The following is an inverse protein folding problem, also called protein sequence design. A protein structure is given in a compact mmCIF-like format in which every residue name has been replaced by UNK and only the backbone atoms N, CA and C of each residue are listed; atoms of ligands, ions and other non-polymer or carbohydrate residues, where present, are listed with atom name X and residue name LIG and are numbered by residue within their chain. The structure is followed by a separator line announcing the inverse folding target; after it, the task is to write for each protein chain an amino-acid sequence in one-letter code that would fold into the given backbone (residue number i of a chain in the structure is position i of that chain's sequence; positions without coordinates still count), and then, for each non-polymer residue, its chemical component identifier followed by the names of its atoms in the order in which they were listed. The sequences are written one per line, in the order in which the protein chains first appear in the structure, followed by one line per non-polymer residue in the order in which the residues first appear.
data_IF_456371001993
#
_entry.id   IF_456371001993
#
_cell.length_a   1.000
_cell.length_b   1.000
_cell.length_c   1.000
_cell.angle_alpha   90.00
_cell.angle_beta   90.00
_cell.angle_gamma   90.00
#
_symmetry.space_group_name_H-M   'P 1'
#
loop_
_entity.id
_entity.type
_entity.pdbx_description
1 polymer ?
#
# COMPACT_ATOMS: atom_id res chain seq x y z
N UNK A 1 -31.00 -5.60 4.84
CA UNK A 1 -30.47 -6.58 5.50
C UNK A 1 -28.96 -6.03 6.57
N UNK A 2 -28.80 -4.45 6.08
CA UNK A 2 -27.19 -4.57 6.61
C UNK A 2 -27.68 -4.05 8.11
N UNK A 3 -29.03 -3.42 8.44
CA UNK A 3 -29.04 -2.64 9.42
C UNK A 3 -29.77 -3.93 10.90
N UNK A 4 -30.30 -5.05 10.24
CA UNK A 4 -30.94 -6.42 11.33
C UNK A 4 -29.27 -6.87 11.74
N UNK A 5 -28.35 -7.02 11.07
CA UNK A 5 -27.11 -7.69 10.97
C UNK A 5 -26.35 -6.77 11.90
N UNK A 6 -26.19 -5.59 12.07
CA UNK A 6 -25.57 -4.72 12.39
C UNK A 6 -26.30 -4.68 13.89
N UNK A 7 -27.39 -4.76 14.11
CA UNK A 7 -28.00 -5.11 15.58
C UNK A 7 -27.53 -6.63 16.26
N UNK A 8 -27.70 -7.83 15.30
CA UNK A 8 -27.07 -8.87 15.91
C UNK A 8 -25.76 -8.87 16.56
N UNK A 9 -24.66 -7.92 15.27
CA UNK A 9 -23.33 -8.42 15.48
C UNK A 9 -23.24 -6.87 16.90
N UNK A 10 -23.86 -6.14 16.92
CA UNK A 10 -24.11 -5.22 18.35
C UNK A 10 -24.05 -6.02 19.52
N UNK A 11 -25.83 -6.40 19.22
CA UNK A 11 -25.79 -7.29 20.67
C UNK A 11 -24.48 -8.92 21.03
N UNK A 12 -24.02 -9.57 19.92
CA UNK A 12 -22.98 -10.69 20.48
C UNK A 12 -21.84 -9.68 20.53
N UNK A 13 -21.43 -8.74 20.10
CA UNK A 13 -20.15 -7.83 20.47
C UNK A 13 -19.91 -7.29 22.12
N UNK A 14 -21.97 -6.87 22.34
CA UNK A 14 -21.64 -6.52 24.11
C UNK A 14 -21.61 -7.63 25.17
N UNK A 15 -21.37 -8.85 25.16
CA UNK A 15 -21.15 -10.30 25.52
C UNK A 15 -19.83 -10.35 25.92
N UNK A 16 -18.53 -9.33 25.04
CA UNK A 16 -17.29 -9.70 25.36
C UNK A 16 -16.80 -8.64 25.34
N UNK A 17 -15.51 -9.00 25.69
CA UNK A 17 -14.47 -7.86 26.32
C UNK A 17 -13.94 -7.17 25.03
N UNK A 18 -14.33 -7.07 23.60
CA UNK A 18 -13.94 -6.48 22.64
C UNK A 18 -15.00 -5.34 21.64
N UNK A 19 -15.56 -4.65 22.60
CA UNK A 19 -16.47 -3.83 22.44
C UNK A 19 -15.46 -2.34 21.67
N UNK A 20 -15.21 -1.73 22.77
CA UNK A 20 -14.05 -1.16 22.78
C UNK A 20 -12.88 -1.37 21.90
N UNK A 21 -11.89 -1.96 21.65
CA UNK A 21 -11.43 -2.53 20.25
C UNK A 21 -12.31 -2.43 18.88
N UNK A 22 -13.16 -2.97 18.24
CA UNK A 22 -14.10 -2.99 17.18
C UNK A 22 -14.02 -1.45 17.38
N UNK A 23 -14.97 -0.20 18.44
CA UNK A 23 -14.85 0.92 17.53
C UNK A 23 -13.96 1.79 17.49
N UNK A 24 -12.46 1.67 17.96
CA UNK A 24 -10.89 2.10 17.83
C UNK A 24 -10.79 1.66 16.09
N UNK A 25 -10.82 0.05 15.64
CA UNK A 25 -10.50 -0.43 14.63
C UNK A 25 -11.81 0.77 13.58
N UNK A 26 -13.02 0.49 14.19
CA UNK A 26 -13.92 1.21 12.65
C UNK A 26 -13.52 2.62 12.77
N UNK A 27 -12.77 3.54 13.76
CA UNK A 27 -12.47 4.85 13.61
C UNK A 27 -11.56 5.16 12.91
N UNK A 28 -10.22 4.34 13.13
CA UNK A 28 -9.38 4.46 12.42
C UNK A 28 -9.42 3.93 10.93
N UNK A 29 -10.41 3.09 10.89
CA UNK A 29 -11.06 2.78 9.22
C UNK A 29 -11.01 4.17 8.31
N UNK A 30 -12.37 4.80 9.13
CA UNK A 30 -13.05 5.49 8.65
C UNK A 30 -11.78 6.94 8.92
N UNK A 31 -10.90 7.44 9.31
CA UNK A 31 -9.96 8.13 9.27
C UNK A 31 -8.96 8.28 8.26
N UNK A 32 -8.82 6.56 7.70
CA UNK A 32 -8.03 6.09 6.55
C UNK A 32 -9.17 6.55 5.40
N UNK A 33 -9.90 6.53 5.56
CA UNK A 33 -10.92 6.98 4.20
C UNK A 33 -10.61 8.24 3.90
N UNK A 34 -11.02 9.43 5.03
CA UNK A 34 -10.68 10.78 4.58
C UNK A 34 -9.93 10.77 4.09
N UNK A 35 -8.17 10.49 5.05
CA UNK A 35 -6.89 10.76 4.50
C UNK A 35 -6.53 9.97 2.85
N UNK A 36 -7.53 9.33 1.99
CA UNK A 36 -7.84 8.87 0.68
C UNK A 36 -7.74 9.73 0.26
N UNK A 37 -8.90 10.47 0.38
CA UNK A 37 -9.43 11.91 -0.73
C UNK A 37 -8.26 12.87 -0.82
N UNK A 38 -7.36 13.07 0.15
CA UNK A 38 -6.14 14.05 0.63
C UNK A 38 -4.78 13.01 -0.25
N UNK A 39 -4.74 12.13 -0.89
CA UNK A 39 -4.07 11.18 -1.41
C UNK A 39 -3.08 12.11 -2.40
N UNK A 40 -1.67 12.54 -2.41
CA UNK A 40 -0.61 12.93 -2.70
C UNK A 40 -0.81 11.86 -4.46
N UNK A 41 -1.34 12.42 -5.76
CA UNK A 41 -1.19 12.09 -7.15
C UNK A 41 0.29 11.54 -7.42
N UNK A 42 1.17 12.55 -6.86
CA UNK A 42 2.63 12.32 -7.29
C UNK A 42 3.05 10.83 -7.01
N UNK A 43 2.87 10.65 -5.86
CA UNK A 43 2.88 9.34 -4.98
C UNK A 43 2.20 8.08 -5.15
N UNK A 44 1.32 8.19 -6.36
CA UNK A 44 0.09 7.35 -6.91
C UNK A 44 0.77 6.06 -7.60
N UNK A 45 2.58 6.04 -8.08
CA UNK A 45 3.15 5.11 -8.61
C UNK A 45 3.64 4.24 -7.45
N UNK A 46 3.85 4.53 -6.35
CA UNK A 46 3.85 3.67 -4.78
C UNK A 46 2.87 1.99 -4.74
N UNK A 47 1.66 2.77 -5.08
CA UNK A 47 0.49 1.77 -5.20
C UNK A 47 0.04 0.59 -6.02
N UNK A 48 1.12 0.61 -7.01
CA UNK A 48 1.45 -0.06 -8.27
C UNK A 48 1.45 -1.32 -7.74
N UNK A 49 1.31 -2.66 -8.06
CA UNK A 49 2.00 -3.92 -7.86
C UNK A 49 3.32 -4.00 -8.29
N UNK A 50 4.67 -4.50 -7.94
CA UNK A 50 5.35 -4.55 -8.61
C UNK A 50 6.16 -3.54 -8.70
N UNK A 51 5.91 -1.87 -8.51
CA UNK A 51 6.52 -0.74 -8.77
C UNK A 51 8.09 -0.70 -8.31
N UNK A 52 8.97 -1.51 -7.00
CA UNK A 52 9.52 -1.83 -6.54
C UNK A 52 10.61 -2.80 -7.25
N UNK A 53 10.30 -3.20 -8.79
CA UNK A 53 10.98 -4.00 -9.80
C UNK A 53 11.25 -2.70 -10.51
N UNK A 54 10.97 -1.98 -10.79
CA UNK A 54 11.68 -0.98 -12.20
C UNK A 54 13.12 -0.33 -11.33
N UNK A 55 13.76 0.29 -12.05
CA UNK A 55 14.85 1.14 -11.82
C UNK A 55 14.33 2.74 -11.76
N UNK A 56 14.97 3.51 -11.54
CA UNK A 56 14.70 5.26 -11.34
C UNK A 56 14.33 5.64 -11.91
N UNK A 57 14.58 5.35 -13.68
CA UNK A 57 14.50 5.84 -14.66
C UNK A 57 13.00 5.21 -15.12
N UNK A 58 12.39 4.12 -15.13
CA UNK A 58 11.32 3.03 -15.17
C UNK A 58 10.36 4.03 -14.29
N UNK A 59 10.83 3.81 -13.19
CA UNK A 59 9.86 4.57 -11.63
C UNK A 59 9.43 5.81 -12.25
N UNK A 60 10.33 6.41 -13.03
CA UNK A 60 9.92 8.63 -13.33
C UNK A 60 8.59 8.09 -14.18
N UNK A 61 8.93 7.27 -14.76
CA UNK A 61 7.93 6.95 -16.25
C UNK A 61 6.66 6.63 -15.52
N UNK A 62 6.88 5.52 -14.92
CA UNK A 62 5.53 5.03 -13.78
C UNK A 62 4.67 6.19 -13.03
N UNK A 63 5.41 6.65 -12.09
CA UNK A 63 5.04 8.22 -11.63
C UNK A 63 4.42 9.16 -12.62
N UNK A 64 4.58 9.35 -13.69
CA UNK A 64 3.60 10.14 -14.41
C UNK A 64 2.66 9.52 -14.64
N UNK A 65 2.59 8.31 -15.03
CA UNK A 65 1.41 7.68 -15.91
C UNK A 65 0.48 7.01 -14.99
N UNK A 66 0.96 7.18 -13.62
CA UNK A 66 0.02 6.74 -12.28
C UNK A 66 -0.46 8.14 -12.02
N UNK A 67 0.20 9.09 -11.78
CA UNK A 67 -0.13 10.35 -11.83
C UNK A 67 -1.44 10.98 -12.65
N UNK A 68 -1.21 10.62 -13.69
CA UNK A 68 -2.28 10.60 -14.85
C UNK A 68 -3.40 9.84 -14.44
N UNK A 69 -3.15 9.12 -14.15
CA UNK A 69 -4.41 7.64 -14.09
C UNK A 69 -5.18 8.33 -12.95
N UNK A 70 -4.90 8.63 -11.96
CA UNK A 70 -5.26 9.14 -10.84
C UNK A 70 -6.17 10.36 -11.03
N UNK A 71 -5.46 11.16 -11.71
CA UNK A 71 -6.05 12.51 -11.95
C UNK A 71 -7.33 12.22 -12.92
N UNK A 72 -6.81 11.90 -14.10
CA UNK A 72 -8.69 11.14 -14.64
C UNK A 72 -9.54 10.34 -14.17
N UNK A 73 -9.22 9.69 -13.44
CA UNK A 73 -10.24 8.97 -11.87
C UNK A 73 -10.79 9.69 -11.50
N UNK A 74 -10.37 10.55 -10.86
CA UNK A 74 -10.84 11.76 -9.70
C UNK A 74 -12.23 12.68 -11.15
N UNK A 75 -11.27 13.18 -11.97
CA UNK A 75 -12.46 14.04 -12.98
C UNK A 75 -13.41 13.42 -13.43
N UNK A 76 -12.98 12.32 -14.01
CA UNK A 76 -14.64 11.28 -14.32
C UNK A 76 -15.27 10.59 -13.55
N UNK A 77 -15.11 10.35 -12.05
CA UNK A 77 -15.34 9.40 -11.19
C UNK A 77 -15.37 7.62 -11.87
N UNK A 78 -14.41 7.80 -12.10
CA UNK A 78 -13.63 6.28 -12.61
C UNK A 78 -12.85 5.56 -11.38
N UNK A 79 -13.21 4.29 -11.72
CA UNK A 79 -12.33 3.25 -11.16
C UNK A 79 -11.18 3.28 -12.01
N UNK A 80 -9.69 3.50 -11.12
CA UNK A 80 -8.50 3.68 -12.01
C UNK A 80 -8.35 1.71 -13.04
N UNK A 81 -8.96 1.06 -12.57
CA UNK A 81 -8.96 -0.27 -13.54
C UNK A 81 -9.71 -0.05 -14.89
N UNK A 82 -10.55 0.99 -14.93
CA UNK A 82 -11.63 1.58 -16.39
C UNK A 82 -10.54 2.14 -17.19
N UNK A 83 -9.55 2.96 -16.55
CA UNK A 83 -8.69 3.88 -17.06
C UNK A 83 -7.73 3.33 -17.93
N UNK A 84 -6.73 2.12 -17.38
CA UNK A 84 -5.59 1.61 -17.52
C UNK A 84 -5.32 0.47 -16.23
N UNK A 85 -5.42 -0.96 -16.88
CA UNK A 85 -4.94 -1.92 -15.69
C UNK A 85 -3.28 -1.46 -15.36
N UNK A 86 -3.52 -2.11 -13.49
CA UNK A 86 -2.13 -1.61 -13.20
C UNK A 86 -0.86 -2.15 -13.66
N UNK A 87 -1.04 -3.77 -13.97
CA UNK A 87 -0.51 -4.23 -14.59
C UNK A 87 0.36 -4.04 -16.03
N UNK A 88 -0.54 -3.05 -17.05
CA UNK A 88 -0.79 -2.57 -18.47
C UNK A 88 0.67 -1.18 -17.54
N UNK A 89 0.01 -0.64 -17.25
CA UNK A 89 0.84 1.02 -16.54
C UNK A 89 2.29 0.21 -16.42
N UNK A 90 2.82 -0.56 -15.90
CA UNK A 90 3.87 -1.31 -15.18
C UNK A 90 4.36 -1.76 -16.10
N UNK A 91 4.01 -2.50 -17.46
CA UNK A 91 4.49 -3.21 -19.06
C UNK A 91 5.09 -1.62 -19.82
N UNK A 92 3.92 -0.91 -19.54
CA UNK A 92 4.26 0.65 -20.53
C UNK A 92 5.42 1.30 -20.40
N UNK A 93 5.77 1.34 -18.78
CA UNK A 93 6.68 2.43 -17.99
C UNK A 93 7.98 1.62 -17.87
N UNK A 94 8.17 0.45 -17.81
CA UNK A 94 9.18 -0.67 -17.94
C UNK A 94 9.43 -0.91 -18.97
N UNK A 95 9.01 -0.62 -20.37
CA UNK A 95 9.35 -0.98 -21.75
C UNK A 95 9.53 0.30 -22.64
N UNK A 96 9.01 1.68 -22.09
CA UNK A 96 9.41 2.57 -23.08
C UNK A 96 8.39 2.67 -24.00
N UNK A 97 7.65 1.95 -23.94
CA UNK A 97 6.60 2.03 -25.58
C UNK A 97 6.80 3.46 -26.33
N UNK A 98 6.77 2.93 -27.71
CA UNK A 98 6.56 4.53 -28.65
C UNK A 98 5.59 4.13 -29.58
N UNK A 99 5.04 3.08 -29.69
CA UNK A 99 3.70 2.83 -30.55
C UNK A 99 3.02 2.56 -30.02
N UNK A 100 1.55 2.46 -31.05
CA UNK A 100 0.92 1.64 -30.06
C UNK A 100 0.16 -0.52 -30.35
N UNK A 101 1.32 -0.28 -31.41
CA UNK A 101 1.33 -1.71 -32.25
C UNK A 101 2.45 -2.35 -30.51
N UNK A 102 3.04 -2.04 -30.07
CA UNK A 102 3.77 -2.48 -28.70
C UNK A 102 2.92 -2.39 -27.93
N UNK A 103 2.07 -1.58 -27.47
CA UNK A 103 1.22 -1.61 -26.38
C UNK A 103 -0.17 -3.12 -26.77
N UNK A 104 0.12 -3.16 -27.91
CA UNK A 104 -0.57 -4.49 -27.98
C UNK A 104 -0.43 -5.98 -27.66
N UNK A 105 1.39 -5.83 -28.03
CA UNK A 105 2.07 -7.13 -27.58
C UNK A 105 2.06 -7.43 -26.86
N UNK A 106 1.84 -6.20 -25.61
CA UNK A 106 2.56 -6.14 -24.23
C UNK A 106 1.13 -6.71 -23.76
N UNK A 107 -0.10 -6.64 -24.04
CA UNK A 107 -1.48 -7.34 -23.84
C UNK A 107 -2.31 -6.04 -23.42
N UNK A 108 -2.58 -4.76 -23.83
CA UNK A 108 -3.27 -3.78 -23.56
C UNK A 108 -4.38 -4.37 -24.31
N UNK A 109 -5.62 -4.28 -23.92
CA UNK A 109 -6.38 -4.17 -24.63
C UNK A 109 -6.49 -3.33 -25.75
N UNK A 110 -7.48 -3.59 -26.97
CA UNK A 110 -8.16 -3.13 -28.02
C UNK A 110 -8.86 -1.35 -27.64
N UNK A 111 -9.67 -1.20 -26.21
CA UNK A 111 -10.05 -0.21 -25.74
C UNK A 111 -9.08 0.84 -25.55
N UNK A 112 -8.12 -0.15 -24.44
CA UNK A 112 -6.94 1.12 -23.52
C UNK A 112 -6.17 1.49 -25.10
N UNK A 113 -5.71 0.81 -25.71
CA UNK A 113 -4.91 1.80 -26.62
C UNK A 113 -5.99 2.72 -27.67
N UNK A 114 -6.68 2.38 -27.60
CA UNK A 114 -7.73 3.24 -28.65
C UNK A 114 -8.12 4.65 -27.59
N UNK A 115 -8.59 4.24 -26.64
CA UNK A 115 -8.97 5.66 -25.85
C UNK A 115 -7.76 6.44 -25.32
N UNK A 116 -6.61 5.57 -24.82
CA UNK A 116 -5.63 6.15 -23.80
C UNK A 116 -4.22 6.05 -24.52
N UNK A 117 -3.61 5.20 -25.66
CA UNK A 117 -2.77 4.70 -26.11
C UNK A 117 -2.08 6.26 -26.53
N UNK A 118 -2.79 7.33 -27.39
CA UNK A 118 -2.21 8.47 -27.74
C UNK A 118 -1.74 9.39 -26.52
N UNK A 119 -2.14 9.07 -25.41
CA UNK A 119 -1.59 10.02 -24.44
C UNK A 119 -0.94 9.55 -23.41
N UNK A 120 -0.78 8.24 -23.24
CA UNK A 120 0.22 7.14 -22.38
C UNK A 120 1.76 7.74 -23.42
N UNK A 121 1.42 7.59 -24.78
CA UNK A 121 2.39 7.97 -25.63
C UNK A 121 2.90 9.42 -25.42
N UNK A 122 2.26 10.65 -25.54
CA UNK A 122 2.24 11.33 -25.11
C UNK A 122 3.15 12.25 -23.58
N UNK A 123 2.95 11.18 -22.42
CA UNK A 123 3.15 11.05 -20.96
C UNK A 123 4.94 10.54 -21.00
N UNK A 124 5.10 9.35 -21.63
CA UNK A 124 6.21 8.90 -21.90
C UNK A 124 7.44 9.78 -22.52
N UNK A 125 6.98 10.26 -24.09
CA UNK A 125 7.42 11.18 -24.18
C UNK A 125 8.41 12.61 -23.49
N UNK A 126 7.08 12.92 -22.44
CA UNK A 126 7.65 13.85 -21.58
C UNK A 126 8.43 13.06 -20.68
N UNK A 127 8.04 11.99 -20.03
CA UNK A 127 9.26 11.57 -18.91
C UNK A 127 10.29 11.25 -19.56
N UNK A 128 10.73 11.13 -20.61
CA UNK A 128 11.92 11.08 -21.47
C UNK A 128 12.95 12.55 -21.42
N UNK A 129 12.26 13.45 -21.02
CA UNK A 129 12.85 14.94 -20.89
C UNK A 129 13.47 14.72 -19.56
N UNK A 130 12.96 14.36 -18.24
CA UNK A 130 12.86 14.59 -16.93
C UNK A 130 14.63 14.21 -16.89
N UNK A 131 14.98 15.22 -16.05
CA UNK A 131 16.59 15.03 -15.54
C UNK A 131 16.70 13.81 -14.67
N UNK A 132 17.69 13.49 -14.50
CA UNK A 132 18.20 12.01 -14.01
C UNK A 132 18.24 12.20 -12.12
N UNK A 133 18.44 13.87 -11.80
CA UNK A 133 18.25 13.99 -10.68
C UNK A 133 16.83 14.56 -9.86
N UNK A 134 15.86 13.95 -11.06
CA UNK A 134 14.51 14.42 -10.49
C UNK A 134 13.96 12.70 -10.66
N UNK A 135 14.60 11.87 -10.68
CA UNK A 135 14.24 10.50 -10.86
C UNK A 135 13.72 10.27 -9.32
N UNK A 136 12.58 9.60 -8.90
CA UNK A 136 12.63 8.09 -7.41
C UNK A 136 13.58 7.59 -7.79
N UNK A 137 13.74 7.22 -6.46
CA UNK A 137 14.50 6.78 -5.19
C UNK A 137 13.72 5.26 -5.52
N UNK A 138 14.89 4.16 -5.64
CA UNK A 138 14.76 2.76 -5.64
C UNK A 138 13.19 3.03 -4.42
N UNK A 139 12.59 2.10 -4.64
CA UNK A 139 11.67 1.46 -3.62
C UNK A 139 12.27 0.45 -2.66
N UNK A 140 12.50 0.44 -1.65
CA UNK A 140 13.41 -0.39 -0.47
C UNK A 140 12.53 -1.44 -0.28
N UNK A 141 12.88 -2.63 -0.07
CA UNK A 141 11.94 -3.86 0.47
C UNK A 141 12.90 -4.18 1.83
N UNK A 142 11.99 -4.26 2.75
CA UNK A 142 12.67 -4.68 4.06
C UNK A 142 12.36 -6.65 3.65
N UNK A 143 12.50 -7.34 2.34
CA UNK A 143 12.20 -8.62 2.32
C UNK A 143 13.18 -8.82 1.53
N UNK A 144 14.37 -8.28 1.49
CA UNK A 144 15.87 -8.19 0.74
C UNK A 144 17.03 -7.88 1.99
N UNK A 145 16.09 -7.30 3.22
CA UNK A 145 17.58 -7.68 4.22
C UNK A 145 17.42 -9.25 5.08
N UNK A 146 18.65 -9.30 4.37
CA UNK A 146 19.06 -10.54 5.08
C UNK A 146 18.35 -11.19 6.28
N UNK A 147 18.27 -10.26 7.43
CA UNK A 147 17.76 -10.40 8.84
C UNK A 147 16.01 -10.96 8.84
N UNK A 148 15.71 -10.03 7.58
CA UNK A 148 13.79 -10.60 7.36
C UNK A 148 13.40 -11.55 7.81
N UNK A 149 14.12 -12.80 7.03
CA UNK A 149 12.86 -14.11 7.36
C UNK A 149 13.10 -14.32 8.70
N UNK A 150 14.37 -14.30 9.28
CA UNK A 150 14.31 -14.93 10.62
C UNK A 150 13.46 -13.79 11.37
N UNK A 151 13.49 -12.88 11.78
CA UNK A 151 12.56 -11.18 12.59
C UNK A 151 11.46 -11.54 12.42
N UNK A 152 10.76 -11.52 11.05
CA UNK A 152 9.82 -11.42 10.79
C UNK A 152 8.84 -13.19 11.20
N UNK A 153 9.55 -13.92 11.18
CA UNK A 153 9.45 -15.18 12.28
C UNK A 153 8.68 -15.15 13.56
N UNK A 154 10.26 -14.45 14.28
CA UNK A 154 10.31 -14.31 15.69
C UNK A 154 9.19 -13.71 16.09
N UNK A 155 9.38 -12.66 15.29
CA UNK A 155 8.36 -11.32 15.69
C UNK A 155 6.50 -11.64 15.59
N UNK A 156 6.31 -12.93 14.84
CA UNK A 156 5.01 -13.61 14.58
C UNK A 156 5.01 -14.39 15.81
N UNK A 157 6.12 -15.27 16.32
CA UNK A 157 5.67 -16.17 17.27
C UNK A 157 5.44 -15.54 18.46
N UNK A 158 6.05 -14.27 18.90
CA UNK A 158 6.18 -12.92 19.73
C UNK A 158 4.44 -12.76 20.11
N UNK A 159 4.30 -12.25 18.86
CA UNK A 159 3.02 -11.73 18.75
C UNK A 159 1.54 -12.63 18.87
N UNK A 160 2.16 -14.04 18.63
CA UNK A 160 0.68 -14.70 18.81
C UNK A 160 0.78 -15.27 20.58
N UNK A 161 2.07 -15.23 21.23
CA UNK A 161 2.39 -15.18 22.76
C UNK A 161 1.14 -14.25 23.29
N UNK A 162 1.56 -13.13 22.40
CA UNK A 162 0.83 -11.93 23.50
C UNK A 162 -0.91 -11.36 22.94
N UNK A 163 -1.08 -12.42 21.91
CA UNK A 163 -2.79 -12.16 21.26
C UNK A 163 -3.27 -12.59 23.14
N UNK A 164 -4.65 -11.67 22.84
CA UNK A 164 -5.52 -11.43 24.03
C UNK A 164 -6.61 -13.12 23.94
N UNK A 165 -6.47 -13.75 24.94
CA UNK A 165 -7.56 -14.55 24.93
C UNK A 165 -8.75 -14.44 24.16
N UNK A 166 -8.93 -15.48 23.08
CA UNK A 166 -10.42 -15.30 22.47
C UNK A 166 -10.20 -14.57 20.85
N UNK A 167 -9.04 -13.70 20.78
CA UNK A 167 -8.31 -13.11 19.65
C UNK A 167 -7.70 -14.07 18.68
N UNK A 168 -7.78 -13.65 17.39
CA UNK A 168 -6.77 -14.48 16.51
C UNK A 168 -5.72 -13.50 15.86
N UNK A 169 -4.47 -14.23 15.99
CA UNK A 169 -3.28 -13.42 15.45
C UNK A 169 -3.84 -12.40 14.52
N UNK A 170 -4.18 -12.73 12.99
CA UNK A 170 -4.63 -12.01 12.20
C UNK A 170 -5.45 -10.55 13.03
N UNK A 171 -6.46 -10.41 14.10
CA UNK A 171 -6.93 -9.75 14.43
C UNK A 171 -6.05 -8.61 15.50
N UNK A 172 -5.01 -9.14 15.92
CA UNK A 172 -4.04 -8.47 16.55
C UNK A 172 -3.28 -7.63 15.66
N UNK A 173 -2.25 -8.62 14.75
CA UNK A 173 -1.53 -8.33 13.87
C UNK A 173 -1.32 -8.98 12.65
N UNK A 174 -2.03 -8.63 11.58
CA UNK A 174 -1.66 -9.30 10.04
C UNK A 174 -0.09 -9.56 9.70
N UNK A 175 0.73 -10.32 9.05
CA UNK A 175 1.77 -10.28 8.32
C UNK A 175 2.23 -8.82 7.93
N UNK A 176 1.48 -8.20 7.20
CA UNK A 176 1.58 -7.20 6.59
C UNK A 176 1.69 -6.13 7.68
N UNK A 177 1.27 -6.01 8.84
CA UNK A 177 1.26 -5.09 9.90
C UNK A 177 2.55 -5.29 10.60
N UNK A 178 2.78 -6.19 10.90
CA UNK A 178 3.72 -6.68 11.49
C UNK A 178 5.32 -6.14 10.29
N UNK A 179 5.38 -6.44 8.88
CA UNK A 179 6.28 -6.03 8.09
C UNK A 179 6.10 -4.53 8.21
N UNK A 180 4.87 -3.81 8.20
CA UNK A 180 5.31 -2.43 8.55
C UNK A 180 5.63 -1.70 9.85
N UNK A 181 5.34 -2.69 10.87
CA UNK A 181 6.53 -2.25 12.45
C UNK A 181 8.35 -2.30 12.06
N UNK A 182 8.50 -3.36 11.35
CA UNK A 182 9.61 -3.70 10.62
C UNK A 182 10.42 -2.33 10.00
N UNK A 183 9.64 -1.87 9.34
CA UNK A 183 9.78 -0.92 8.46
C UNK A 183 10.36 0.21 9.06
N UNK A 184 9.04 0.18 9.46
CA UNK A 184 9.01 1.88 11.10
C UNK A 184 10.27 2.09 11.99
N UNK A 185 10.78 0.39 12.54
CA UNK A 185 11.98 0.69 13.35
C UNK A 185 13.09 0.83 12.04
N UNK A 186 13.47 -0.25 11.79
CA UNK A 186 14.90 -0.39 10.55
C UNK A 186 14.73 0.90 9.54
N UNK A 187 13.68 1.36 9.22
CA UNK A 187 13.92 2.51 7.74
C UNK A 187 13.64 3.92 7.86
N UNK A 188 12.59 4.00 9.16
CA UNK A 188 11.77 5.14 9.21
C UNK A 188 12.68 5.90 10.95
N UNK A 189 13.22 5.26 11.39
CA UNK A 189 13.94 5.44 12.46
C UNK A 189 12.95 6.09 13.69
N UNK A 190 12.19 4.99 13.71
CA UNK A 190 10.98 5.48 15.09
C UNK A 190 10.09 6.86 14.25
N UNK A 191 10.30 7.25 13.75
CA UNK A 191 9.58 8.46 13.27
C UNK A 191 7.75 8.70 13.52
N UNK A 192 7.45 9.46 14.68
CA UNK A 192 5.88 9.28 14.84
C UNK A 192 5.20 9.78 14.18
N UNK A 193 5.73 10.44 12.95
CA UNK A 193 4.87 11.29 12.03
C UNK A 193 4.19 9.84 11.29
N UNK A 194 5.34 8.87 10.96
CA UNK A 194 4.88 8.12 9.99
C UNK A 194 4.53 6.22 10.87
N UNK A 195 4.53 6.81 12.06
CA UNK A 195 3.95 5.42 12.63
C UNK A 195 2.95 4.54 11.89
N UNK A 196 3.33 3.31 12.23
CA UNK A 196 2.18 2.14 11.91
C UNK A 196 0.97 2.33 12.81
N UNK A 197 -0.19 2.08 12.25
CA UNK A 197 -1.58 1.97 12.37
C UNK A 197 -1.77 1.03 13.77
N UNK A 198 -0.71 -0.03 13.66
CA UNK A 198 -0.88 -0.96 14.43
C UNK A 198 -0.49 -0.30 15.98
N UNK A 199 0.35 0.73 16.34
CA UNK A 199 0.60 1.54 17.21
C UNK A 199 -0.65 2.31 17.90
N UNK A 200 -2.02 2.12 16.84
CA UNK A 200 -2.85 3.14 17.42
C UNK A 200 -3.99 2.33 18.16
N UNK A 201 -5.18 2.82 18.98
CA UNK A 201 -5.98 2.28 19.67
C UNK A 201 -5.62 1.04 20.61
N UNK A 202 -6.43 0.28 20.89
CA UNK A 202 -6.35 -0.87 21.97
C UNK A 202 -5.02 -1.58 21.60
N UNK A 203 -4.83 -1.49 20.26
CA UNK A 203 -3.20 -2.62 20.44
C UNK A 203 -2.03 -2.20 20.79
N UNK A 204 -1.99 -0.77 21.02
CA UNK A 204 -0.67 -0.02 21.24
C UNK A 204 0.21 -0.35 22.21
N UNK A 205 -0.59 -1.28 23.30
CA UNK A 205 0.33 -1.54 24.75
C UNK A 205 1.22 -2.90 24.47
N UNK A 206 0.48 -3.55 23.17
CA UNK A 206 0.83 -4.79 22.93
C UNK A 206 1.66 -4.71 22.08
N UNK A 207 1.64 -3.90 21.28
CA UNK A 207 2.52 -3.60 19.89
C UNK A 207 3.92 -2.73 20.65
N UNK A 208 3.85 -2.02 21.58
CA UNK A 208 5.15 -1.57 22.47
C UNK A 208 6.04 -2.55 22.78
N UNK A 209 5.39 -3.83 23.09
CA UNK A 209 6.11 -5.04 23.79
C UNK A 209 6.63 -5.69 22.69
N UNK A 210 6.22 -5.90 21.38
CA UNK A 210 6.82 -5.76 19.88
C UNK A 210 7.82 -5.28 19.26
N UNK A 211 8.03 -4.14 19.42
CA UNK A 211 8.62 -3.42 19.39
C UNK A 211 10.09 -3.24 20.11
N UNK A 212 9.77 -3.37 21.57
CA UNK A 212 10.91 -3.31 22.71
C UNK A 212 11.88 -5.34 22.21
N UNK A 213 10.64 -6.08 21.82
CA UNK A 213 11.50 -7.89 21.35
C UNK A 213 12.04 -7.26 19.81
N UNK A 214 11.16 -6.58 19.45
CA UNK A 214 11.77 -5.97 17.88
C UNK A 214 13.52 -5.97 17.88
N UNK A 215 14.04 -4.40 18.79
CA UNK A 215 14.99 -3.97 19.46
C UNK A 215 15.97 -5.13 19.98
N UNK A 216 15.60 -6.37 20.68
CA UNK A 216 16.08 -6.89 21.61
C UNK A 216 16.75 -8.19 20.58
N UNK A 217 16.51 -8.10 19.21
CA UNK A 217 16.74 -9.65 18.80
C UNK A 217 17.96 -8.99 17.05
N UNK A 218 18.07 -7.26 16.94
CA UNK A 218 18.79 -7.07 16.68
C UNK A 218 20.31 -7.26 16.64
#
# INVERSE_FOLDING_TARGET
YLLPLYHILEKELAKTPCEQAVRDDCELALSKTHKLQERDSEKAYLDIPNAWKLNPLELSRLRILAQWRQNVGIERDLALSYIVKSDNLWKVAKNNTRNTSEMFEMGLTENEVRVRGKKILQLLAQARRISSNDYPKPIERISEDPRYKKTIRLLQEKAYELTPKGLTLDILASKRNLEDLIKWVWLKNEDMTKQPDLLLGWRREIVLKLVEYLKSVE
#
